data_IF_184839979866
#
_entry.id   IF_184839979866
#
_cell.length_a   1.000
_cell.length_b   1.000
_cell.length_c   1.000
_cell.angle_alpha   90.00
_cell.angle_beta   90.00
_cell.angle_gamma   90.00
#
_symmetry.space_group_name_H-M   'P 1'
#
loop_
_entity.id
_entity.type
_entity.pdbx_description
1 polymer ?
#
# COMPACT_ATOMS: atom_id res chain seq x y z
N UNK A 1 12.74 -28.36 44.28
CA UNK A 1 11.93 -26.49 43.80
C UNK A 1 10.80 -26.56 44.62
N UNK A 2 10.40 -25.57 45.78
CA UNK A 2 9.29 -25.80 46.36
C UNK A 2 8.37 -25.97 45.65
N UNK A 3 7.51 -26.30 45.80
CA UNK A 3 5.72 -25.86 45.75
C UNK A 3 5.31 -24.57 45.27
N UNK A 4 5.35 -23.54 46.48
CA UNK A 4 5.62 -22.15 46.48
C UNK A 4 6.36 -21.54 45.36
N UNK A 5 7.47 -21.58 44.83
CA UNK A 5 8.40 -21.55 43.67
C UNK A 5 7.47 -22.19 42.18
N UNK A 6 6.74 -22.87 42.71
CA UNK A 6 6.07 -23.17 41.11
C UNK A 6 5.01 -22.33 40.86
N UNK A 7 4.06 -21.86 42.52
CA UNK A 7 2.82 -21.28 42.36
C UNK A 7 3.51 -19.57 42.22
N UNK A 8 4.36 -19.31 42.87
CA UNK A 8 5.14 -18.00 41.94
C UNK A 8 4.94 -17.74 40.78
N UNK A 9 5.75 -18.76 40.38
CA UNK A 9 6.31 -18.27 38.45
C UNK A 9 4.81 -18.82 37.86
N UNK A 10 3.86 -19.48 38.51
CA UNK A 10 2.81 -19.97 37.70
C UNK A 10 2.28 -18.62 37.43
N UNK A 11 1.81 -17.71 38.95
CA UNK A 11 0.99 -16.36 38.84
C UNK A 11 1.85 -15.42 38.12
N UNK A 12 3.15 -15.15 37.78
CA UNK A 12 4.23 -14.57 37.00
C UNK A 12 3.49 -14.40 35.69
N UNK A 13 3.92 -15.78 35.37
CA UNK A 13 3.19 -16.31 33.38
C UNK A 13 2.24 -15.87 33.38
N UNK A 14 1.16 -16.10 34.73
CA UNK A 14 -0.07 -15.94 34.08
C UNK A 14 -0.63 -14.10 34.06
N UNK A 15 0.35 -13.54 34.96
CA UNK A 15 -0.01 -11.62 34.68
C UNK A 15 0.88 -11.07 33.33
N UNK A 16 1.58 -11.94 33.08
CA UNK A 16 1.73 -11.43 32.12
C UNK A 16 1.46 -11.90 30.86
N UNK A 17 0.47 -12.73 30.96
CA UNK A 17 -0.85 -13.93 29.71
C UNK A 17 -1.59 -12.69 29.57
N UNK A 18 -2.08 -11.46 30.62
CA UNK A 18 -3.05 -10.67 30.50
C UNK A 18 -3.17 -9.72 30.17
N UNK A 19 -1.47 -9.10 30.13
CA UNK A 19 -1.18 -7.99 29.40
C UNK A 19 -1.47 -7.38 27.60
N UNK A 20 -1.65 -9.10 26.82
CA UNK A 20 -1.67 -9.24 25.64
C UNK A 20 -3.02 -9.16 24.91
N UNK A 21 -3.40 -8.43 25.51
CA UNK A 21 -5.11 -8.07 24.77
C UNK A 21 -4.37 -7.05 23.58
N UNK A 22 -3.74 -6.96 22.60
CA UNK A 22 -3.58 -6.53 21.41
C UNK A 22 -5.04 -6.54 20.69
N UNK A 23 -5.18 -5.26 20.78
CA UNK A 23 -7.10 -5.10 19.93
C UNK A 23 -6.60 -4.79 18.75
N UNK A 24 -6.02 -6.00 17.80
CA UNK A 24 -6.37 -6.14 16.68
C UNK A 24 -7.18 -5.16 15.75
N UNK A 25 -7.05 -4.35 15.21
CA UNK A 25 -7.87 -3.69 14.34
C UNK A 25 -7.79 -4.15 12.91
N UNK A 26 -8.26 -4.68 12.57
CA UNK A 26 -8.64 -5.34 10.89
C UNK A 26 -9.56 -4.11 10.47
N UNK A 27 -9.75 -3.67 9.41
CA UNK A 27 -10.60 -2.63 8.71
C UNK A 27 -10.58 -2.94 7.03
N UNK A 28 -12.12 -3.80 6.42
CA UNK A 28 -11.88 -3.92 5.61
C UNK A 28 -12.71 -2.51 4.70
N UNK A 29 -12.37 -2.04 3.17
CA UNK A 29 -12.30 -1.15 2.60
C UNK A 29 -12.49 -1.63 1.49
N UNK A 30 -13.19 -0.49 0.89
CA UNK A 30 -13.03 -0.49 -0.85
C UNK A 30 -13.97 0.90 -1.30
N UNK A 31 -13.68 0.48 -2.55
CA UNK A 31 -14.54 1.52 -3.32
C UNK A 31 -14.79 0.25 -5.02
N UNK A 32 -16.35 0.69 -4.61
CA UNK A 32 -17.40 0.22 -6.58
C UNK A 32 -17.42 1.66 -7.51
N UNK A 33 -16.45 1.56 -8.70
CA UNK A 33 -17.14 2.63 -9.38
C UNK A 33 -17.65 1.89 -11.00
N UNK A 34 -18.67 2.39 -11.19
CA UNK A 34 -18.83 1.19 -12.32
C UNK A 34 -19.52 2.62 -12.98
N UNK A 35 -19.10 2.65 -14.19
CA UNK A 35 -19.89 3.69 -15.03
C UNK A 35 -20.38 2.95 -16.89
N UNK A 36 -21.41 3.64 -16.94
CA UNK A 36 -21.88 3.86 -18.46
C UNK A 36 -21.55 4.72 -19.31
N UNK A 37 -20.45 4.27 -20.22
CA UNK A 37 -20.29 5.29 -21.43
C UNK A 37 -20.40 5.19 -23.12
N UNK A 38 -19.99 6.18 -23.59
CA UNK A 38 -18.83 5.87 -25.05
C UNK A 38 -17.06 5.60 -25.16
N UNK A 39 -16.65 4.75 -25.73
CA UNK A 39 -15.17 5.14 -25.95
C UNK A 39 -15.13 6.01 -26.65
N UNK A 40 -13.47 6.97 -26.38
CA UNK A 40 -13.30 8.23 -27.35
C UNK A 40 -13.34 7.62 -28.97
N UNK A 41 -13.49 6.34 -29.42
CA UNK A 41 -13.26 6.48 -31.02
C UNK A 41 -14.77 6.47 -30.96
N UNK A 42 -14.96 7.36 -32.72
CA UNK A 42 -16.28 7.34 -33.52
C UNK A 42 -17.32 6.46 -33.45
N UNK A 43 -16.76 5.45 -33.50
CA UNK A 43 -17.74 4.48 -33.61
C UNK A 43 -17.69 3.21 -32.46
N UNK A 44 -17.34 3.57 -31.23
CA UNK A 44 -17.33 3.46 -30.45
C UNK A 44 -19.26 3.09 -29.66
N UNK A 45 -19.31 1.80 -29.39
CA UNK A 45 -20.75 1.45 -28.53
C UNK A 45 -20.76 1.56 -27.61
N UNK A 46 -22.28 2.12 -26.57
CA UNK A 46 -22.06 2.15 -25.26
C UNK A 46 -21.55 1.22 -24.36
N UNK A 47 -20.82 0.95 -23.44
CA UNK A 47 -20.30 -0.24 -22.67
C UNK A 47 -20.12 0.29 -21.41
N UNK A 48 -20.26 -1.03 -20.69
CA UNK A 48 -20.01 -0.28 -18.93
C UNK A 48 -18.61 -0.40 -18.53
N UNK A 49 -18.00 0.12 -17.96
CA UNK A 49 -16.59 0.20 -17.51
C UNK A 49 -16.67 0.37 -15.74
N UNK A 50 -15.45 -0.37 -15.50
CA UNK A 50 -15.20 -0.68 -13.87
C UNK A 50 -14.16 0.75 -14.07
N UNK A 51 -14.03 1.29 -13.25
CA UNK A 51 -13.05 2.08 -12.52
C UNK A 51 -12.54 3.04 -12.96
N UNK A 52 -13.39 4.42 -13.75
CA UNK A 52 -13.45 5.55 -14.88
C UNK A 52 -13.04 7.13 -13.74
N UNK A 53 -13.53 6.67 -12.84
CA UNK A 53 -13.17 8.04 -11.66
C UNK A 53 -11.91 7.54 -10.49
N UNK A 54 -11.95 6.43 -10.23
CA UNK A 54 -11.39 5.85 -9.15
C UNK A 54 -11.30 4.36 -9.30
N UNK A 55 -10.32 3.52 -9.33
CA UNK A 55 -10.10 2.04 -9.13
C UNK A 55 -11.01 1.49 -8.14
N UNK A 56 -11.74 0.47 -8.87
CA UNK A 56 -12.66 -0.55 -8.36
C UNK A 56 -11.87 -1.20 -7.55
N UNK A 57 -12.00 -1.39 -6.13
CA UNK A 57 -10.83 -2.38 -5.39
C UNK A 57 -11.07 -2.81 -3.83
N UNK A 58 -10.89 -3.73 -3.39
CA UNK A 58 -11.36 -4.34 -2.13
C UNK A 58 -9.91 -4.01 -1.20
N UNK A 59 -10.14 -3.67 -0.37
CA UNK A 59 -8.69 -4.24 0.47
C UNK A 59 -9.00 -4.14 1.88
N UNK A 60 -7.52 -4.75 2.80
CA UNK A 60 -7.48 -5.04 4.36
C UNK A 60 -6.48 -4.58 4.84
N UNK A 61 -6.75 -3.60 5.66
CA UNK A 61 -5.83 -2.68 6.22
C UNK A 61 -6.16 -3.14 8.33
N UNK A 62 -4.65 -2.85 8.81
CA UNK A 62 -4.76 -3.17 9.73
C UNK A 62 -3.30 -2.55 11.04
N UNK A 63 -4.09 -2.24 12.04
CA UNK A 63 -2.81 -2.02 13.04
C UNK A 63 -2.58 -2.29 14.35
N UNK A 64 -1.39 -2.85 14.82
CA UNK A 64 -1.41 -3.45 16.55
C UNK A 64 -0.80 -2.53 16.94
N UNK A 65 -1.12 -2.64 18.07
CA UNK A 65 -0.02 -1.83 19.23
C UNK A 65 0.84 -2.68 19.81
N UNK A 66 2.31 -2.26 19.62
CA UNK A 66 3.16 -3.10 20.12
C UNK A 66 3.49 -2.55 21.50
N UNK A 67 2.89 -1.74 21.78
CA UNK A 67 3.37 -1.00 23.44
C UNK A 67 5.11 0.17 22.66
N UNK A 68 4.83 1.18 24.03
CA UNK A 68 5.72 1.98 23.64
C UNK A 68 5.43 3.65 22.49
N UNK A 69 4.80 3.52 21.69
CA UNK A 69 4.18 3.94 20.77
C UNK A 69 4.35 3.70 19.52
N UNK A 70 5.56 1.89 19.60
CA UNK A 70 5.34 1.22 18.39
C UNK A 70 4.13 0.46 17.86
N UNK A 71 3.72 0.16 16.60
CA UNK A 71 3.27 -0.25 16.16
C UNK A 71 3.23 -1.11 14.76
N UNK A 72 2.47 -1.94 15.21
CA UNK A 72 2.94 -3.13 13.65
C UNK A 72 1.64 -3.18 12.77
N UNK A 73 1.89 -2.98 11.22
CA UNK A 73 0.73 -2.04 10.31
C UNK A 73 0.74 -3.42 9.21
N UNK A 74 0.03 -3.11 8.29
CA UNK A 74 -0.24 -3.93 7.30
C UNK A 74 -1.54 -3.81 6.47
N UNK A 75 -1.20 -3.50 4.67
CA UNK A 75 -2.21 -3.48 3.78
C UNK A 75 -2.37 -4.70 3.17
N UNK A 76 -3.17 -5.21 2.32
CA UNK A 76 -3.82 -5.57 1.49
C UNK A 76 -4.53 -4.74 1.07
N UNK A 77 -4.56 -4.73 -0.74
CA UNK A 77 -5.73 -4.35 -1.95
C UNK A 77 -5.28 -5.15 -3.13
N UNK A 78 -6.77 -5.05 -3.58
CA UNK A 78 -6.90 -5.99 -4.85
C UNK A 78 -7.62 -4.58 -6.12
N UNK A 79 -7.45 -5.21 -7.10
CA UNK A 79 -8.50 -4.65 -8.05
C UNK A 79 -9.50 -5.42 -8.22
N UNK A 80 -10.38 -4.54 -8.17
CA UNK A 80 -12.15 -5.39 -8.89
C UNK A 80 -12.84 -4.74 -9.81
N UNK A 81 -12.70 -5.48 -10.89
CA UNK A 81 -13.72 -5.11 -11.87
C UNK A 81 -15.23 -5.13 -11.86
N UNK A 82 -15.64 -4.34 -11.40
CA UNK A 82 -17.05 -4.01 -11.20
C UNK A 82 -18.02 -4.25 -11.77
N UNK A 83 -17.88 -3.78 -13.12
CA UNK A 83 -18.85 -4.58 -14.52
C UNK A 83 -19.11 -5.78 -14.73
N UNK A 84 -17.80 -6.70 -14.29
CA UNK A 84 -17.37 -8.60 -14.63
C UNK A 84 -17.68 -9.13 -13.66
N UNK A 85 -17.33 -8.79 -12.40
CA UNK A 85 -17.15 -9.21 -10.90
C UNK A 85 -15.42 -9.66 -10.80
N UNK A 86 -14.72 -9.85 -11.71
CA UNK A 86 -13.25 -10.11 -11.89
C UNK A 86 -12.62 -9.68 -10.89
N UNK A 87 -11.96 -10.47 -10.29
CA UNK A 87 -10.75 -10.38 -9.51
C UNK A 87 -9.19 -10.23 -10.06
N UNK A 88 -8.63 -9.26 -10.30
CA UNK A 88 -7.76 -9.05 -11.01
C UNK A 88 -5.98 -9.21 -10.05
N UNK A 89 -5.45 -10.19 -10.49
CA UNK A 89 -4.05 -10.46 -10.07
C UNK A 89 -4.07 -10.06 -8.23
N UNK A 90 -5.13 -10.82 -7.58
CA UNK A 90 -5.04 -10.51 -6.29
C UNK A 90 -4.34 -9.50 -5.28
N UNK A 91 -3.64 -9.27 -4.81
CA UNK A 91 -3.02 -7.85 -3.91
C UNK A 91 -2.57 -7.29 -4.70
N UNK A 92 -2.19 -6.99 -5.61
CA UNK A 92 -1.56 -6.11 -6.81
C UNK A 92 -1.15 -4.90 -6.80
N UNK A 93 -2.04 -4.16 -5.67
CA UNK A 93 -2.27 -2.73 -5.59
C UNK A 93 -1.40 -2.18 -3.83
N UNK A 94 -1.40 -2.76 -3.08
CA UNK A 94 -0.92 -2.92 -1.89
C UNK A 94 -0.64 -4.22 -1.82
N UNK A 95 -0.02 -4.96 -0.54
CA UNK A 95 0.72 -6.09 -0.09
C UNK A 95 2.05 -5.77 0.59
N UNK A 96 1.78 -5.61 1.93
CA UNK A 96 3.08 -5.13 2.17
C UNK A 96 3.08 -4.75 3.97
N UNK A 97 3.57 -5.24 4.64
CA UNK A 97 3.87 -5.00 6.74
C UNK A 97 4.83 -3.95 6.81
N UNK A 98 4.16 -3.49 7.93
CA UNK A 98 5.86 -2.39 8.07
C UNK A 98 5.33 -2.42 10.00
N UNK A 99 6.23 -1.25 10.39
CA UNK A 99 6.46 -0.61 11.50
C UNK A 99 6.75 0.71 11.66
N UNK A 100 5.66 1.32 12.64
CA UNK A 100 5.54 2.92 12.97
C UNK A 100 5.76 3.17 13.95
N UNK A 101 6.36 4.21 14.57
CA UNK A 101 6.84 4.68 16.05
C UNK A 101 6.63 6.35 15.57
N UNK A 102 7.71 6.65 16.53
CA UNK A 102 8.47 8.55 16.95
C UNK A 102 9.61 8.21 15.77
N UNK A 103 10.07 7.32 15.41
CA UNK A 103 11.05 7.46 14.29
C UNK A 103 10.27 7.51 12.84
N UNK A 104 9.09 7.22 12.78
CA UNK A 104 8.26 7.10 11.33
C UNK A 104 7.73 5.69 11.09
N UNK A 105 8.26 5.73 9.63
CA UNK A 105 7.57 4.15 9.44
C UNK A 105 8.40 3.55 8.21
N UNK A 106 8.21 2.24 8.21
CA UNK A 106 9.20 1.42 7.80
C UNK A 106 8.46 0.64 7.07
N UNK A 107 8.02 0.20 5.89
CA UNK A 107 7.11 -0.72 4.86
C UNK A 107 7.95 -1.63 4.08
N UNK A 108 7.56 -2.62 4.30
CA UNK A 108 8.19 -3.69 3.47
C UNK A 108 6.99 -4.52 2.65
N UNK A 109 7.42 -4.88 1.10
CA UNK A 109 6.59 -5.23 0.51
C UNK A 109 6.16 -4.85 -1.15
N UNK A 110 4.89 -4.66 -1.39
CA UNK A 110 4.47 -3.68 -2.60
C UNK A 110 3.73 -3.21 -2.21
N UNK A 111 3.77 -1.28 -2.77
CA UNK A 111 3.39 -0.35 -2.08
C UNK A 111 3.78 0.67 -3.31
N UNK A 112 2.71 2.03 -3.10
CA UNK A 112 2.75 2.97 -3.67
C UNK A 112 3.99 3.23 -3.71
N UNK A 113 5.05 3.80 -4.97
CA UNK A 113 6.31 4.82 -4.43
C UNK A 113 5.94 5.79 -4.10
N UNK A 114 7.40 6.59 -3.49
CA UNK A 114 7.01 8.02 -2.92
C UNK A 114 6.57 9.12 -3.58
N UNK A 115 7.17 8.65 -4.82
CA UNK A 115 7.16 9.39 -6.21
C UNK A 115 5.44 9.71 -6.48
N UNK A 116 5.18 8.69 -6.59
CA UNK A 116 3.21 8.08 -7.29
C UNK A 116 2.71 9.31 -5.93
N UNK A 117 3.06 8.51 -4.45
CA UNK A 117 2.53 10.03 -3.89
C UNK A 117 2.97 10.90 -3.30
N UNK A 118 3.86 11.58 -3.71
CA UNK A 118 3.82 13.00 -3.74
C UNK A 118 3.17 13.17 -5.02
N UNK A 119 3.29 13.01 -6.18
CA UNK A 119 2.39 13.57 -7.12
C UNK A 119 0.60 13.49 -7.10
N UNK A 120 0.13 12.55 -5.98
CA UNK A 120 -1.11 12.75 -5.98
C UNK A 120 -1.53 13.67 -5.08
N UNK A 121 -0.66 14.16 -4.13
CA UNK A 121 -0.56 15.54 -3.41
C UNK A 121 -1.05 16.80 -3.97
N UNK A 122 -0.42 16.75 -5.35
CA UNK A 122 -0.73 18.04 -6.53
C UNK A 122 -2.06 17.37 -7.28
N UNK A 123 -2.06 16.68 -7.67
CA UNK A 123 -3.26 16.15 -8.78
C UNK A 123 -4.85 16.07 -8.01
N UNK A 124 -5.30 17.15 -8.69
CA UNK A 124 -6.90 16.91 -8.04
C UNK A 124 -7.94 16.14 -7.95
N UNK A 125 -7.57 15.04 -8.98
CA UNK A 125 -8.18 13.90 -9.11
C UNK A 125 -7.33 12.45 -8.44
N UNK A 126 -6.52 12.34 -7.70
CA UNK A 126 -5.89 11.72 -6.89
C UNK A 126 -5.12 10.70 -7.30
N UNK A 127 -4.27 11.13 -8.83
CA UNK A 127 -3.99 10.16 -9.43
C UNK A 127 -4.61 8.67 -10.16
N UNK A 128 -5.96 9.22 -10.53
CA UNK A 128 -7.29 8.49 -10.83
C UNK A 128 -6.57 8.55 -12.60
N UNK A 129 -7.04 7.20 -13.52
CA UNK A 129 -6.69 7.11 -14.48
C UNK A 129 -7.32 8.13 -15.75
N UNK A 130 -8.53 9.01 -14.96
CA UNK A 130 -8.50 9.85 -15.52
C UNK A 130 -7.53 11.52 -14.95
N UNK A 131 -6.57 11.05 -14.62
CA UNK A 131 -5.96 12.39 -14.53
C UNK A 131 -5.52 13.27 -15.57
N UNK A 132 -5.63 14.38 -15.36
CA UNK A 132 -5.33 15.38 -16.62
C UNK A 132 -3.85 15.38 -16.04
N UNK A 133 -3.69 15.93 -14.89
CA UNK A 133 -2.27 16.35 -14.67
C UNK A 133 -0.98 15.31 -15.39
N UNK A 134 -1.27 14.11 -14.30
CA UNK A 134 -0.28 13.08 -14.88
C UNK A 134 0.16 12.71 -16.85
N UNK A 135 -1.41 12.97 -17.26
CA UNK A 135 -1.57 12.84 -18.83
C UNK A 135 -0.63 13.72 -18.97
N UNK A 136 -1.20 14.82 -18.90
CA UNK A 136 -0.85 16.30 -18.90
C UNK A 136 0.75 16.63 -19.40
N UNK A 137 1.59 16.03 -18.23
CA UNK A 137 2.75 16.24 -18.29
C UNK A 137 3.67 14.83 -18.77
N UNK A 138 2.86 14.23 -19.33
CA UNK A 138 3.80 12.95 -19.86
C UNK A 138 3.94 11.77 -19.37
N UNK A 139 3.96 12.21 -17.56
CA UNK A 139 4.41 11.57 -16.29
C UNK A 139 3.89 10.17 -16.30
N UNK A 140 2.47 9.74 -17.34
CA UNK A 140 1.88 8.46 -17.51
C UNK A 140 1.68 8.14 -18.32
N UNK A 141 2.39 8.42 -19.51
CA UNK A 141 1.87 8.25 -21.13
C UNK A 141 3.16 6.58 -21.63
N UNK A 142 4.67 7.08 -20.80
CA UNK A 142 5.37 6.05 -21.44
C UNK A 142 6.26 5.19 -20.38
N UNK A 143 5.91 4.91 -18.90
CA UNK A 143 6.19 4.04 -18.74
C UNK A 143 7.82 4.13 -18.03
N UNK A 144 8.29 5.27 -18.62
CA UNK A 144 9.81 5.86 -18.26
C UNK A 144 9.91 6.57 -16.98
N UNK A 145 9.39 6.90 -16.37
CA UNK A 145 9.62 7.77 -15.49
C UNK A 145 9.13 6.96 -13.76
N UNK A 146 8.24 6.48 -13.59
CA UNK A 146 7.59 6.17 -12.34
C UNK A 146 6.07 5.23 -12.67
N UNK A 147 6.45 4.25 -12.36
CA UNK A 147 5.97 2.75 -11.90
C UNK A 147 4.71 3.66 -10.91
N UNK A 148 3.40 3.73 -10.88
CA UNK A 148 2.57 3.66 -9.35
C UNK A 148 3.42 2.75 -8.49
N UNK A 149 3.87 2.07 -8.28
CA UNK A 149 3.75 0.57 -7.38
C UNK A 149 4.84 -0.24 -7.67
N UNK A 150 5.62 -0.70 -6.95
CA UNK A 150 6.50 -1.40 -6.89
C UNK A 150 6.51 -2.45 -6.30
N UNK A 151 6.66 -3.78 -5.94
CA UNK A 151 7.52 -4.92 -5.57
C UNK A 151 8.44 -5.13 -4.79
N UNK A 152 9.17 -5.61 -3.81
CA UNK A 152 10.26 -5.69 -3.25
C UNK A 152 10.53 -4.71 -3.11
N UNK A 153 10.00 -3.77 -2.47
CA UNK A 153 10.79 -2.83 -1.61
C UNK A 153 10.58 -2.87 -0.06
N UNK A 154 11.67 -1.54 0.36
CA UNK A 154 11.57 -0.97 1.65
C UNK A 154 11.75 0.33 1.05
N UNK A 155 10.23 0.65 1.98
CA UNK A 155 10.09 2.14 1.79
C UNK A 155 10.44 2.34 3.47
N UNK A 156 10.92 3.46 3.78
CA UNK A 156 10.75 4.58 5.08
C UNK A 156 10.22 5.87 4.70
N UNK A 157 9.11 6.30 5.91
CA UNK A 157 8.89 7.92 6.15
C UNK A 157 9.57 8.14 7.03
N UNK A 158 10.12 9.77 6.92
CA UNK A 158 10.06 10.44 8.49
C UNK A 158 8.96 10.41 9.27
N UNK A 159 8.85 10.91 10.58
CA UNK A 159 7.77 11.27 11.44
C UNK A 159 7.47 13.15 10.52
N UNK A 160 6.40 13.04 10.60
CA UNK A 160 6.24 14.75 9.98
C UNK A 160 6.70 15.44 11.17
N UNK A 161 7.15 16.79 10.50
CA UNK A 161 7.79 17.78 11.09
C UNK A 161 6.65 18.81 10.65
N UNK A 162 5.79 19.18 10.86
CA UNK A 162 4.87 20.23 10.77
C UNK A 162 4.15 20.08 9.25
N UNK A 163 4.24 20.41 8.31
CA UNK A 163 3.86 20.08 6.90
C UNK A 163 4.88 19.36 6.01
N UNK A 164 6.15 18.87 6.41
CA UNK A 164 6.89 18.27 5.75
C UNK A 164 7.15 16.69 5.91
N UNK A 165 7.48 16.13 5.12
CA UNK A 165 8.01 14.67 5.44
C UNK A 165 8.32 14.11 3.76
N UNK A 166 9.45 13.53 4.14
CA UNK A 166 10.37 12.96 3.29
C UNK A 166 10.05 11.46 3.62
N UNK A 167 9.82 10.20 2.50
CA UNK A 167 10.57 9.24 2.10
C UNK A 167 11.49 8.54 1.19
N UNK A 168 11.52 7.65 1.20
CA UNK A 168 13.04 6.84 0.30
C UNK A 168 12.25 5.90 0.35
N UNK A 169 12.56 5.13 -0.87
CA UNK A 169 12.08 3.84 -1.04
C UNK A 169 13.69 2.82 -1.93
N UNK A 170 13.87 1.66 -1.38
CA UNK A 170 14.82 0.84 -2.58
C UNK A 170 14.03 -0.19 -2.76
N UNK A 171 14.01 -0.48 -3.96
CA UNK A 171 13.28 -2.10 -4.47
C UNK A 171 14.22 -3.45 -4.90
N UNK A 172 14.40 -4.45 -4.36
CA UNK A 172 15.31 -5.16 -5.04
C UNK A 172 15.16 -5.76 -6.00
N UNK A 173 15.74 -5.99 -7.43
CA UNK A 173 15.42 -7.03 -8.53
C UNK A 173 15.04 -8.17 -7.90
N UNK A 174 14.35 -8.80 -8.59
CA UNK A 174 14.05 -9.99 -8.35
C UNK A 174 14.85 -11.01 -9.55
N UNK A 175 15.41 -11.79 -9.51
CA UNK A 175 15.88 -12.81 -10.62
C UNK A 175 14.59 -13.67 -10.17
N UNK A 176 13.95 -13.96 -11.19
CA UNK A 176 12.87 -14.78 -11.83
C UNK A 176 13.52 -15.94 -12.38
N UNK A 177 13.95 -17.09 -12.13
CA UNK A 177 14.75 -18.18 -12.58
C UNK A 177 14.13 -18.38 -14.19
N UNK A 178 15.17 -18.16 -15.57
CA UNK A 178 14.29 -18.43 -16.69
C UNK A 178 14.25 -17.20 -17.35
N UNK A 179 14.10 -15.86 -16.88
CA UNK A 179 13.81 -14.39 -18.13
C UNK A 179 15.11 -13.68 -17.48
N UNK A 180 15.97 -13.47 -18.91
CA UNK A 180 16.85 -12.56 -18.68
C UNK A 180 16.05 -11.14 -19.13
N UNK A 181 15.71 -10.87 -18.03
CA UNK A 181 15.17 -9.11 -18.28
C UNK A 181 16.25 -8.68 -17.38
N UNK A 182 17.07 -7.34 -17.70
CA UNK A 182 17.47 -6.54 -16.79
C UNK A 182 16.61 -5.77 -15.57
N UNK A 183 16.00 -6.57 -14.48
CA UNK A 183 15.50 -5.72 -13.97
C UNK A 183 16.60 -4.98 -12.79
N UNK A 184 16.40 -3.78 -12.72
CA UNK A 184 17.59 -3.14 -11.64
C UNK A 184 16.73 -3.06 -10.41
N UNK A 185 17.63 -2.79 -9.96
CA UNK A 185 17.20 -2.16 -8.57
C UNK A 185 17.04 -0.89 -8.31
N UNK A 186 16.33 -0.64 -7.74
CA UNK A 186 15.82 1.22 -7.85
C UNK A 186 16.09 1.86 -6.79
N UNK A 187 16.48 2.95 -6.61
CA UNK A 187 16.41 4.13 -5.58
C UNK A 187 15.10 5.62 -5.97
N UNK A 188 14.00 5.71 -5.11
CA UNK A 188 13.69 6.56 -5.05
C UNK A 188 13.31 7.62 -3.73
N UNK A 189 13.59 8.65 -3.62
CA UNK A 189 13.50 9.81 -3.05
C UNK A 189 11.81 10.72 -3.53
N UNK A 190 11.44 11.32 -2.28
CA UNK A 190 10.43 11.95 -2.21
C UNK A 190 10.55 12.71 -0.78
N UNK A 191 10.10 14.36 -1.00
CA UNK A 191 9.41 15.09 0.40
C UNK A 191 8.33 15.77 -0.25
N UNK A 192 7.54 16.38 0.86
CA UNK A 192 6.26 16.80 0.67
C UNK A 192 6.02 18.05 1.83
#
# INVERSE_FOLDING_TARGET
MNKQMHVALAMVLAAAAGSAAAQSNVTVYGVIDTSVGRGYKSDASAEMMSGYTDTSKLGFRGSEDLGNGLKANFQLEGEIGSDTGAWTEGFKRQSWVGLSGSFGEVMLGRTTTPQNRLMGTFDLNGTADGSSAMKVLGIAANGAFMSSRQSNQVQYATPKLGSFQARVAYGFSETVSGTAGDKKDFLQLAAS
#
